data_IF_867630143063
#
_entry.id   IF_867630143063
#
_cell.length_a   1.000
_cell.length_b   1.000
_cell.length_c   1.000
_cell.angle_alpha   90.00
_cell.angle_beta   90.00
_cell.angle_gamma   90.00
#
_symmetry.space_group_name_H-M   'P 1'
#
loop_
_entity.id
_entity.type
_entity.pdbx_description
1 polymer ?
#
# COMPACT_ATOMS: atom_id res chain seq x y z
N UNK A 1 -0.08 7.83 -17.67
CA UNK A 1 0.54 7.39 -16.78
C UNK A 1 0.24 7.74 -15.30
N UNK A 2 0.46 9.41 -15.02
CA UNK A 2 0.38 9.72 -13.97
C UNK A 2 -0.91 9.84 -12.80
N UNK A 3 -2.00 9.99 -13.77
CA UNK A 3 -3.41 9.56 -12.86
C UNK A 3 -3.67 8.66 -12.33
N UNK A 4 -3.32 7.65 -12.63
CA UNK A 4 -3.69 5.76 -12.66
C UNK A 4 -2.53 5.46 -11.22
N UNK A 5 -1.27 6.06 -11.39
CA UNK A 5 -0.14 6.04 -10.33
C UNK A 5 -0.81 6.90 -8.74
N UNK A 6 -1.29 7.98 -9.48
CA UNK A 6 -2.12 9.19 -8.26
C UNK A 6 -3.43 7.57 -7.65
N UNK A 7 -4.18 7.07 -8.62
CA UNK A 7 -5.40 6.28 -8.41
C UNK A 7 -4.82 5.39 -7.03
N UNK A 8 -3.82 4.70 -7.67
CA UNK A 8 -3.15 3.36 -7.06
C UNK A 8 -2.67 3.85 -5.75
N UNK A 9 -1.97 4.48 -5.52
CA UNK A 9 -1.43 5.26 -3.90
C UNK A 9 -2.67 5.65 -3.25
N UNK A 10 -3.77 6.23 -3.61
CA UNK A 10 -4.97 6.42 -2.72
C UNK A 10 -5.45 5.32 -2.04
N UNK A 11 -5.90 4.33 -2.75
CA UNK A 11 -6.22 2.75 -2.83
C UNK A 11 -5.36 2.10 -1.66
N UNK A 12 -3.74 2.17 -1.96
CA UNK A 12 -2.97 1.57 -1.06
C UNK A 12 -3.19 2.33 0.42
N UNK A 13 -3.41 3.24 0.69
CA UNK A 13 -3.43 4.50 1.70
C UNK A 13 -4.72 3.76 2.42
N UNK A 14 -5.80 3.70 1.67
CA UNK A 14 -7.21 3.06 2.46
C UNK A 14 -7.13 1.82 2.48
N UNK A 15 -6.29 0.89 1.89
CA UNK A 15 -6.19 0.00 2.05
C UNK A 15 -5.52 -0.41 3.64
N UNK A 16 -4.56 0.07 3.54
CA UNK A 16 -3.52 0.18 5.00
C UNK A 16 -4.11 0.70 6.32
N UNK A 17 -4.88 1.55 6.12
CA UNK A 17 -5.82 1.65 7.45
C UNK A 17 -7.15 0.58 7.64
N UNK A 18 -7.24 0.30 6.55
CA UNK A 18 -8.28 -0.73 6.99
C UNK A 18 -7.61 -2.37 7.64
N UNK A 19 -6.14 -2.10 6.90
CA UNK A 19 -5.37 -3.44 7.68
C UNK A 19 -4.86 -3.01 9.12
N UNK A 20 -4.85 -2.02 9.46
CA UNK A 20 -4.75 -1.57 11.20
C UNK A 20 -6.02 -1.34 11.96
N UNK A 21 -6.85 -1.67 11.05
CA UNK A 21 -7.54 -1.30 11.87
C UNK A 21 -8.38 -2.93 12.04
N UNK A 22 -8.47 -3.78 11.04
CA UNK A 22 -8.34 -4.90 11.38
C UNK A 22 -7.23 -5.48 12.49
N UNK A 23 -6.21 -5.36 12.84
CA UNK A 23 -5.16 -5.75 13.40
C UNK A 23 -5.63 -5.22 14.97
N UNK A 24 -6.18 -4.07 15.09
CA UNK A 24 -6.59 -3.28 15.73
C UNK A 24 -7.78 -3.36 17.02
N UNK A 25 -8.64 -4.13 16.08
CA UNK A 25 -9.82 -4.59 16.42
C UNK A 25 -10.08 -6.21 17.09
N UNK A 26 -8.88 -6.60 16.55
CA UNK A 26 -8.83 -8.03 16.81
C UNK A 26 -7.72 -8.21 17.51
N UNK A 27 -7.67 -6.80 18.44
CA UNK A 27 -6.23 -6.95 20.23
C UNK A 27 -5.65 -7.65 19.43
N UNK A 28 -4.84 -7.43 18.59
CA UNK A 28 -3.47 -7.55 17.98
C UNK A 28 -3.12 -9.65 18.16
N UNK A 29 -4.42 -10.17 17.70
CA UNK A 29 -4.45 -11.46 17.57
C UNK A 29 -4.72 -11.79 15.99
N UNK A 30 -4.86 -10.93 15.29
CA UNK A 30 -4.60 -10.84 13.77
C UNK A 30 -3.08 -10.58 13.36
N UNK A 31 -2.93 -11.49 12.09
CA UNK A 31 -1.47 -11.34 12.03
C UNK A 31 -0.68 -10.21 11.93
N UNK A 32 -0.04 -9.05 12.04
CA UNK A 32 0.21 -7.91 11.55
C UNK A 32 0.71 -7.94 9.74
N UNK A 33 0.37 -9.13 9.74
CA UNK A 33 1.09 -9.24 8.04
C UNK A 33 -0.10 -8.65 7.22
N UNK A 34 -1.24 -8.06 8.02
CA UNK A 34 -2.51 -7.61 7.10
C UNK A 34 -2.56 -6.16 7.13
N UNK A 35 -1.57 -5.17 7.56
CA UNK A 35 -1.42 -3.97 7.60
C UNK A 35 0.10 -4.12 6.35
N UNK A 36 0.84 -5.21 6.62
CA UNK A 36 2.32 -5.16 5.67
C UNK A 36 1.84 -5.67 4.39
N UNK A 37 1.39 -6.67 3.83
CA UNK A 37 1.06 -6.68 2.56
C UNK A 37 0.56 -5.27 1.68
N UNK A 38 -0.23 -4.37 2.21
CA UNK A 38 -0.82 -3.15 1.24
C UNK A 38 0.49 -2.14 1.29
N UNK A 39 1.16 -1.69 2.45
CA UNK A 39 2.28 -1.26 2.62
C UNK A 39 3.40 -1.78 1.44
N UNK A 40 3.98 -3.13 1.45
CA UNK A 40 4.65 -3.49 0.15
C UNK A 40 4.17 -3.30 -1.11
N UNK A 41 2.92 -3.67 -1.71
CA UNK A 41 2.31 -3.21 -2.37
C UNK A 41 2.22 -1.85 -3.05
N UNK A 42 2.47 -0.51 -1.95
CA UNK A 42 2.60 0.73 -2.00
C UNK A 42 4.01 0.75 -2.47
N UNK A 43 5.11 0.22 -1.69
CA UNK A 43 6.40 0.57 -2.02
C UNK A 43 6.59 -0.34 -3.90
N UNK A 44 6.19 -1.12 -4.13
CA UNK A 44 6.54 -2.02 -5.31
C UNK A 44 5.83 -0.89 -6.46
N UNK A 45 4.88 0.08 -5.91
CA UNK A 45 4.39 1.12 -6.85
C UNK A 45 5.24 2.22 -7.06
N UNK A 46 5.47 2.68 -6.07
CA UNK A 46 5.91 3.37 -5.96
C UNK A 46 7.59 3.08 -6.43
N UNK A 47 8.08 2.06 -6.69
CA UNK A 47 9.57 1.58 -7.34
C UNK A 47 9.18 1.50 -8.65
N UNK A 48 8.38 1.03 -8.70
CA UNK A 48 8.11 1.49 -10.51
C UNK A 48 7.76 2.26 -11.26
N UNK A 49 7.11 3.41 -10.20
CA UNK A 49 7.06 4.34 -11.06
C UNK A 49 9.05 5.17 -11.18
N UNK A 50 9.36 4.81 -10.05
CA UNK A 50 10.46 5.74 -9.82
C UNK A 50 11.77 4.87 -11.23
N UNK A 51 11.43 3.84 -11.59
CA UNK A 51 12.04 3.36 -12.52
C UNK A 51 12.02 3.15 -14.01
N UNK A 52 10.23 3.84 -14.21
CA UNK A 52 9.69 4.41 -15.00
C UNK A 52 10.08 5.96 -15.55
N UNK A 53 10.34 6.64 -14.20
CA UNK A 53 11.05 7.78 -14.75
C UNK A 53 12.18 8.19 -14.82
N UNK A 54 13.19 7.09 -14.52
CA UNK A 54 14.74 6.81 -15.05
C UNK A 54 15.27 6.01 -16.34
N UNK A 55 14.02 5.58 -16.99
CA UNK A 55 14.39 5.61 -17.92
C UNK A 55 13.84 6.36 -19.31
N UNK A 56 12.81 6.95 -18.70
CA UNK A 56 12.68 8.60 -19.61
C UNK A 56 13.71 9.86 -19.50
#
# INVERSE_FOLDING_TARGET
>A
MKKGLLAASIVFIILTFVGIGYVLTTKGQANAGYAIIPMLLALVSMVAYRKHKNIS
#
